data_IF_253605123214
#
_entry.id   IF_253605123214
#
_cell.length_a   1.000
_cell.length_b   1.000
_cell.length_c   1.000
_cell.angle_alpha   90.00
_cell.angle_beta   90.00
_cell.angle_gamma   90.00
#
_symmetry.space_group_name_H-M   'P 1'
#
loop_
_entity.id
_entity.type
_entity.pdbx_description
1 polymer ?
#
# COMPACT_ATOMS: atom_id res chain seq x y z
N UNK A 1 -30.31 22.69 20.82
CA UNK A 1 -29.33 21.71 21.63
C UNK A 1 -28.43 21.43 19.74
N UNK A 2 -27.06 21.58 20.60
CA UNK A 2 -26.51 21.62 18.85
C UNK A 2 -25.85 19.98 18.92
N UNK A 3 -25.87 19.42 17.80
CA UNK A 3 -25.44 17.94 17.71
C UNK A 3 -23.67 17.61 18.37
N UNK A 4 -23.12 18.60 18.25
CA UNK A 4 -21.80 19.10 18.10
C UNK A 4 -21.00 18.30 19.82
N UNK A 5 -21.58 18.51 20.77
CA UNK A 5 -21.26 18.15 21.74
C UNK A 5 -20.47 17.46 22.81
N UNK A 6 -21.26 16.32 21.95
CA UNK A 6 -20.62 14.48 22.90
C UNK A 6 -19.41 14.14 22.35
N UNK A 7 -18.48 14.50 21.71
CA UNK A 7 -16.96 14.29 21.27
C UNK A 7 -15.86 14.60 21.56
N UNK A 8 -15.25 14.88 23.07
CA UNK A 8 -13.95 15.46 23.41
C UNK A 8 -12.80 14.70 22.83
N UNK A 9 -12.25 15.21 22.00
CA UNK A 9 -11.14 15.13 21.42
C UNK A 9 -9.78 15.30 22.14
N UNK A 10 -10.04 16.28 23.43
CA UNK A 10 -8.87 15.88 24.43
C UNK A 10 -8.20 15.26 25.20
N UNK A 11 -9.38 14.11 25.32
CA UNK A 11 -8.68 13.04 26.22
C UNK A 11 -8.52 11.57 25.30
N UNK A 12 -7.75 11.21 24.50
CA UNK A 12 -7.40 10.38 23.24
C UNK A 12 -6.33 9.88 23.93
N UNK A 13 -5.67 10.18 24.83
CA UNK A 13 -4.07 9.56 24.64
C UNK A 13 -4.36 8.75 26.09
N UNK A 14 -4.97 8.16 26.58
CA UNK A 14 -4.71 7.23 27.57
C UNK A 14 -6.17 6.14 27.28
N UNK A 15 -6.09 5.81 25.98
CA UNK A 15 -6.83 3.99 26.70
C UNK A 15 -7.21 3.33 25.78
N UNK A 16 -6.05 2.76 24.78
CA UNK A 16 -6.17 1.16 24.15
C UNK A 16 -6.23 0.23 25.16
N UNK A 17 -7.65 -0.18 26.08
CA UNK A 17 -7.67 -1.69 26.64
C UNK A 17 -8.39 -2.42 25.28
N UNK A 18 -7.72 -3.44 24.67
CA UNK A 18 -8.64 -4.24 24.41
C UNK A 18 -9.89 -4.94 25.12
N UNK A 19 -10.94 -4.75 24.29
CA UNK A 19 -12.05 -5.17 24.53
C UNK A 19 -12.52 -6.67 24.41
N UNK A 20 -12.46 -7.46 25.53
CA UNK A 20 -12.60 -8.87 25.68
C UNK A 20 -13.91 -9.37 24.67
N UNK A 21 -13.90 -10.57 24.22
CA UNK A 21 -14.27 -10.82 23.28
C UNK A 21 -15.76 -11.90 23.95
N UNK A 22 -16.79 -11.67 22.57
CA UNK A 22 -17.98 -11.98 22.68
C UNK A 22 -17.89 -13.11 21.54
N UNK A 23 -18.47 -14.35 21.54
CA UNK A 23 -17.88 -15.95 20.76
C UNK A 23 -18.84 -15.08 19.53
N UNK A 24 -18.19 -15.21 18.56
CA UNK A 24 -19.16 -15.46 17.18
C UNK A 24 -17.90 -15.50 16.26
N UNK A 25 -18.04 -16.48 15.27
CA UNK A 25 -17.27 -16.15 14.09
C UNK A 25 -16.62 -15.24 13.63
N UNK A 26 -15.76 -15.18 13.84
CA UNK A 26 -14.69 -13.75 12.90
C UNK A 26 -14.66 -14.53 11.62
N UNK A 27 -15.49 -13.78 10.52
CA UNK A 27 -14.68 -13.66 9.59
C UNK A 27 -12.78 -13.55 9.35
N UNK A 28 -11.97 -14.29 9.41
CA UNK A 28 -10.29 -14.10 9.78
C UNK A 28 -9.69 -12.58 9.33
N UNK A 29 -10.18 -12.07 10.42
CA UNK A 29 -9.45 -10.70 10.17
C UNK A 29 -8.33 -10.57 9.52
N UNK A 30 -8.13 -9.92 8.70
CA UNK A 30 -6.33 -9.61 8.06
C UNK A 30 -5.79 -9.56 9.55
N UNK A 31 -4.50 -10.21 9.68
CA UNK A 31 -3.87 -9.97 10.51
C UNK A 31 -3.48 -8.82 10.40
N UNK A 32 -3.30 -8.08 11.80
CA UNK A 32 -2.62 -6.51 12.04
C UNK A 32 -1.38 -6.78 11.81
N UNK A 33 -0.67 -5.95 10.21
CA UNK A 33 0.66 -6.07 10.45
C UNK A 33 1.22 -6.22 11.64
N UNK A 34 2.32 -6.19 11.87
CA UNK A 34 3.35 -6.25 12.99
C UNK A 34 4.15 -4.99 13.18
N UNK A 35 4.18 -4.44 11.70
CA UNK A 35 4.09 -3.25 11.64
C UNK A 35 3.83 -1.76 12.02
N UNK A 36 3.05 -2.17 11.79
CA UNK A 36 1.62 -0.83 12.31
C UNK A 36 1.34 -0.55 13.58
N UNK A 37 1.74 0.98 13.94
CA UNK A 37 1.65 1.60 14.68
C UNK A 37 0.54 2.72 15.24
N UNK A 38 -0.25 2.70 15.83
CA UNK A 38 -1.31 3.29 15.71
C UNK A 38 -1.07 5.28 16.09
N UNK A 39 -0.07 4.92 17.02
CA UNK A 39 0.20 6.13 17.41
C UNK A 39 1.13 7.02 16.20
N UNK A 40 1.58 6.22 15.52
CA UNK A 40 2.62 7.00 14.74
C UNK A 40 1.02 7.26 13.85
N UNK A 41 0.45 6.47 13.15
CA UNK A 41 -0.71 7.35 12.76
C UNK A 41 -1.37 8.03 12.64
N UNK A 42 -1.89 8.27 13.73
CA UNK A 42 -2.31 9.24 14.43
C UNK A 42 -1.58 10.47 15.04
N UNK A 43 -0.78 10.67 14.97
CA UNK A 43 0.53 11.72 15.17
C UNK A 43 0.33 12.44 13.50
N UNK A 44 0.95 11.82 12.70
CA UNK A 44 0.83 11.72 11.59
C UNK A 44 -0.44 13.04 10.85
N UNK A 45 -1.64 12.01 10.76
CA UNK A 45 -3.35 12.72 10.88
C UNK A 45 -3.17 14.08 11.60
N UNK A 46 -2.79 13.99 12.52
CA UNK A 46 -3.28 15.02 13.59
C UNK A 46 -2.56 16.47 13.15
N UNK A 47 -1.20 16.04 12.32
CA UNK A 47 -0.10 17.11 11.68
C UNK A 47 -0.64 17.94 10.95
N UNK A 48 -1.38 16.86 10.03
CA UNK A 48 -1.50 17.26 8.32
C UNK A 48 -3.48 17.41 7.95
N UNK A 49 -4.26 16.70 9.17
CA UNK A 49 -5.48 16.48 7.96
C UNK A 49 -6.40 16.69 8.84
N UNK A 50 -7.81 17.22 8.22
CA UNK A 50 -9.12 17.27 8.94
C UNK A 50 -9.91 16.43 9.79
N UNK A 51 -10.58 17.27 11.06
CA UNK A 51 -11.37 16.23 11.77
C UNK A 51 -12.89 15.12 10.71
N UNK A 52 -13.26 14.77 11.07
CA UNK A 52 -14.10 14.66 10.29
C UNK A 52 -14.90 13.46 11.27
N UNK A 53 -16.58 13.88 11.12
CA UNK A 53 -17.79 13.65 12.57
C UNK A 53 -18.60 12.34 11.12
N UNK A 54 -19.16 11.22 11.68
CA UNK A 54 -19.82 10.30 10.62
C UNK A 54 -20.52 9.71 11.29
N UNK A 55 -22.37 9.90 11.16
CA UNK A 55 -23.37 9.38 12.23
C UNK A 55 -23.22 7.89 12.07
N UNK A 56 -23.67 7.38 12.55
CA UNK A 56 -23.99 5.69 11.88
C UNK A 56 -25.03 5.87 11.15
N UNK A 57 -24.75 4.63 10.37
CA UNK A 57 -25.29 4.35 8.50
C UNK A 57 -24.67 5.70 7.80
N UNK A 58 -23.58 6.54 8.15
CA UNK A 58 -23.57 7.37 6.84
C UNK A 58 -22.33 7.33 6.56
N UNK A 59 -22.25 7.06 4.92
CA UNK A 59 -21.25 6.56 3.89
C UNK A 59 -19.76 7.58 3.86
N UNK A 60 -18.75 7.23 3.75
CA UNK A 60 -17.12 7.92 3.82
C UNK A 60 -17.05 8.18 2.39
N UNK A 61 -17.05 7.13 1.52
CA UNK A 61 -17.13 7.38 -0.03
C UNK A 61 -17.89 5.67 -0.05
N UNK A 62 -18.15 6.05 -1.70
CA UNK A 62 -18.62 4.66 -2.41
C UNK A 62 -17.99 3.84 -3.26
N UNK A 63 -17.81 2.89 -3.42
CA UNK A 63 -17.83 1.88 -4.48
C UNK A 63 -17.43 2.61 -5.61
N UNK A 64 -16.02 2.51 -6.66
CA UNK A 64 -15.96 3.36 -7.70
C UNK A 64 -16.22 4.38 -7.94
N UNK A 65 -16.32 5.21 -6.28
CA UNK A 65 -15.84 6.41 -6.62
C UNK A 65 -14.62 7.03 -7.57
N UNK A 66 -14.91 8.45 -7.83
CA UNK A 66 -13.85 8.55 -8.37
C UNK A 66 -12.99 10.24 -8.21
N UNK A 67 -11.84 10.55 -8.07
CA UNK A 67 -11.56 12.01 -7.86
C UNK A 67 -12.11 13.09 -9.41
N UNK A 68 -12.82 13.31 -9.07
CA UNK A 68 -13.33 14.98 -9.62
C UNK A 68 -13.09 16.30 -9.10
N UNK A 69 -12.81 17.07 -10.07
CA UNK A 69 -12.32 18.70 -9.67
C UNK A 69 -13.54 19.48 -9.24
N UNK A 70 -14.83 18.38 -10.07
CA UNK A 70 -16.07 19.46 -9.80
C UNK A 70 -16.12 20.28 -11.56
N UNK A 71 -17.42 20.41 -11.39
CA UNK A 71 -17.82 21.29 -13.24
C UNK A 71 -18.77 22.10 -12.39
N UNK A 72 -19.28 22.73 -13.24
CA UNK A 72 -20.35 24.00 -13.16
C UNK A 72 -21.76 23.49 -12.20
N UNK A 73 -22.17 22.39 -12.33
CA UNK A 73 -23.15 21.54 -12.11
C UNK A 73 -22.27 20.36 -10.67
N UNK A 74 -21.48 20.22 -10.85
CA UNK A 74 -20.94 18.97 -10.13
C UNK A 74 -19.98 19.24 -8.72
N UNK A 75 -20.25 18.65 -7.65
CA UNK A 75 -19.22 19.16 -6.29
C UNK A 75 -18.61 17.92 -6.78
N UNK A 76 -16.73 18.91 -6.25
CA UNK A 76 -15.85 18.48 -6.35
C UNK A 76 -15.74 17.07 -5.41
N UNK A 77 -15.23 15.59 -5.86
CA UNK A 77 -15.15 14.59 -5.05
C UNK A 77 -13.79 14.57 -4.97
N UNK A 78 -12.81 14.99 -3.53
CA UNK A 78 -11.92 14.54 -3.47
C UNK A 78 -11.19 13.07 -2.70
N UNK A 79 -10.60 12.74 -3.38
CA UNK A 79 -9.79 11.27 -2.51
C UNK A 79 -9.28 11.59 -1.01
N UNK A 80 -9.54 11.08 -0.14
CA UNK A 80 -9.36 11.30 1.42
C UNK A 80 -8.90 9.74 1.68
N UNK A 81 -7.78 9.63 2.74
CA UNK A 81 -7.81 8.14 3.48
C UNK A 81 -7.77 9.25 5.10
N UNK A 82 -8.31 7.91 6.04
CA UNK A 82 -9.12 8.11 6.79
C UNK A 82 -8.04 7.53 7.88
N UNK A 83 -7.85 7.93 8.98
CA UNK A 83 -7.84 7.69 10.60
C UNK A 83 -8.79 7.67 11.15
N UNK A 84 -9.47 6.26 11.82
CA UNK A 84 -10.58 6.06 12.91
C UNK A 84 -10.06 6.72 14.48
N UNK A 85 -10.61 7.65 14.99
CA UNK A 85 -10.05 7.79 16.70
C UNK A 85 -10.93 7.05 17.06
N UNK A 86 -12.10 7.09 16.41
CA UNK A 86 -13.49 6.47 17.70
C UNK A 86 -14.52 5.72 16.75
N UNK A 87 -15.07 4.55 16.93
CA UNK A 87 -16.27 4.28 16.01
C UNK A 87 -15.64 2.93 15.25
N UNK A 88 -16.62 2.51 14.61
CA UNK A 88 -16.31 1.14 13.67
C UNK A 88 -16.57 1.58 12.16
N UNK A 89 -16.18 1.37 11.26
CA UNK A 89 -16.66 0.97 9.67
C UNK A 89 -16.92 0.18 9.21
N UNK A 90 -17.84 -0.30 8.70
CA UNK A 90 -17.64 -1.12 7.33
C UNK A 90 -17.22 -1.23 6.34
N UNK A 91 -16.11 -1.92 5.26
CA UNK A 91 -15.74 -1.98 4.04
C UNK A 91 -16.97 -3.13 3.53
N UNK A 92 -17.47 -2.63 2.06
CA UNK A 92 -18.19 -3.63 1.41
C UNK A 92 -17.82 -3.56 0.44
N UNK A 93 -18.13 -4.49 -0.76
CA UNK A 93 -18.09 -4.92 -1.91
C UNK A 93 -19.00 -5.35 -2.48
N UNK A 94 -19.47 -4.84 -4.03
CA UNK A 94 -20.69 -5.27 -4.18
C UNK A 94 -21.78 -5.78 -3.23
N UNK A 95 -21.96 -4.89 -2.24
CA UNK A 95 -22.67 -5.23 -0.98
C UNK A 95 -22.57 -6.42 0.38
N UNK A 96 -21.61 -6.62 -0.02
CA UNK A 96 -21.21 -7.85 1.14
C UNK A 96 -19.70 -7.29 1.57
N UNK A 97 -20.30 -7.41 3.10
CA UNK A 97 -18.66 -6.93 4.01
C UNK A 97 -17.17 -7.45 3.99
N UNK A 98 -16.55 -6.83 3.87
CA UNK A 98 -15.43 -7.36 3.23
C UNK A 98 -14.64 -7.51 4.47
N UNK A 99 -14.55 -6.35 5.52
CA UNK A 99 -13.83 -5.76 6.96
C UNK A 99 -14.34 -5.20 7.98
N UNK A 100 -14.15 -4.90 8.91
CA UNK A 100 -14.16 -3.80 9.73
C UNK A 100 -13.41 -3.00 10.07
N UNK A 101 -12.81 -2.13 10.33
CA UNK A 101 -11.90 -1.17 10.75
C UNK A 101 -12.50 -0.34 11.84
N UNK A 102 -11.52 -0.31 12.88
CA UNK A 102 -11.94 -0.15 14.15
C UNK A 102 -10.89 1.11 14.55
N UNK A 103 -11.19 1.58 16.42
CA UNK A 103 -10.43 2.71 16.53
C UNK A 103 -8.93 2.18 16.16
N UNK A 104 -8.01 3.55 15.51
CA UNK A 104 -6.36 3.49 15.34
C UNK A 104 -6.35 2.45 14.45
N UNK A 105 -7.28 2.25 13.38
CA UNK A 105 -7.54 1.88 11.96
C UNK A 105 -7.04 2.59 10.93
N UNK A 106 -6.57 2.70 9.87
CA UNK A 106 -6.50 3.87 8.47
C UNK A 106 -7.20 2.62 7.59
N UNK A 107 -8.04 3.60 6.50
CA UNK A 107 -8.77 3.15 5.08
C UNK A 107 -8.82 4.20 4.26
N UNK A 108 -9.08 3.85 2.93
CA UNK A 108 -9.27 4.75 1.74
C UNK A 108 -8.15 4.66 1.49
N UNK A 109 -6.42 4.40 2.08
CA UNK A 109 -5.13 4.93 1.42
C UNK A 109 -4.92 4.60 -0.08
N UNK A 110 -5.41 3.50 -0.54
CA UNK A 110 -5.64 2.67 -1.75
C UNK A 110 -5.80 4.23 -2.66
N UNK A 111 -6.67 4.49 -2.77
CA UNK A 111 -7.19 5.33 -3.88
C UNK A 111 -6.26 7.01 -3.90
N UNK A 112 -6.11 7.07 -2.52
CA UNK A 112 -4.93 8.80 -2.51
C UNK A 112 -3.40 8.30 -2.89
N UNK A 113 -3.21 7.21 -2.70
CA UNK A 113 -2.20 6.64 -2.91
C UNK A 113 -1.78 6.60 -5.09
N UNK A 114 -2.75 5.65 -5.49
CA UNK A 114 -3.13 5.49 -6.74
C UNK A 114 -3.78 6.35 -7.77
N UNK A 115 -4.59 7.19 -6.91
CA UNK A 115 -5.49 8.00 -7.45
C UNK A 115 -6.45 7.50 -8.28
N UNK A 116 -6.69 6.06 -8.25
CA UNK A 116 -7.64 5.19 -8.79
C UNK A 116 -9.24 5.27 -7.89
N UNK A 117 -10.22 4.54 -8.32
CA UNK A 117 -11.53 4.81 -8.21
C UNK A 117 -11.39 3.66 -6.54
N UNK A 118 -12.10 4.42 -5.83
CA UNK A 118 -12.99 3.62 -4.73
C UNK A 118 -12.83 2.11 -4.87
N UNK A 119 -12.10 1.22 -4.51
CA UNK A 119 -12.18 -0.60 -3.95
C UNK A 119 -13.31 -0.61 -3.60
N UNK A 120 -13.85 0.27 -2.65
CA UNK A 120 -14.92 -0.50 -1.71
C UNK A 120 -15.99 0.37 -1.30
N UNK A 121 -16.96 0.37 -0.80
CA UNK A 121 -17.77 1.52 -0.33
C UNK A 121 -17.45 1.37 1.27
N UNK A 122 -17.26 2.39 2.38
CA UNK A 122 -17.20 2.68 3.55
C UNK A 122 -18.23 2.93 4.68
N UNK A 123 -18.66 2.91 4.93
CA UNK A 123 -19.91 3.04 5.69
C UNK A 123 -19.64 3.07 7.50
N UNK A 124 -20.35 3.73 7.82
CA UNK A 124 -19.85 4.19 9.37
C UNK A 124 -21.10 2.75 10.29
N UNK A 125 -20.30 2.05 10.76
CA UNK A 125 -21.37 0.82 11.66
C UNK A 125 -21.49 1.68 13.04
N UNK A 126 -21.16 2.52 13.32
CA UNK A 126 -21.44 3.40 14.94
C UNK A 126 -21.26 4.82 14.47
N UNK A 127 -21.71 5.40 15.21
CA UNK A 127 -21.12 7.31 15.67
C UNK A 127 -19.28 7.24 15.63
N UNK A 128 -19.04 7.72 14.37
CA UNK A 128 -17.45 7.54 14.13
C UNK A 128 -16.87 8.74 13.93
N UNK A 129 -15.35 8.89 15.38
CA UNK A 129 -14.89 10.12 15.06
C UNK A 129 -13.41 10.12 14.07
N UNK A 130 -13.42 10.87 13.04
CA UNK A 130 -11.95 10.29 12.16
C UNK A 130 -11.26 11.56 11.83
N UNK A 131 -9.78 11.27 11.60
CA UNK A 131 -8.98 12.17 10.74
C UNK A 131 -8.97 11.86 9.47
N UNK A 132 -8.55 13.12 8.50
CA UNK A 132 -8.71 13.04 7.08
C UNK A 132 -7.67 13.26 6.27
N UNK A 133 -6.77 12.95 5.62
CA UNK A 133 -5.97 13.35 4.96
C UNK A 133 -6.29 13.30 2.97
N UNK A 134 -6.27 14.69 2.13
CA UNK A 134 -6.37 14.35 0.70
C UNK A 134 -5.01 13.91 0.34
N UNK A 135 -4.41 13.75 -0.87
CA UNK A 135 -3.21 13.38 -1.45
C UNK A 135 -2.35 14.45 -1.35
N UNK A 136 -2.30 15.78 -1.43
CA UNK A 136 -1.56 16.80 -0.86
C UNK A 136 -1.13 16.65 0.43
N UNK A 137 -2.06 16.86 1.56
CA UNK A 137 -2.17 16.62 2.84
C UNK A 137 -0.80 15.29 3.22
N UNK A 138 -1.36 14.21 2.48
CA UNK A 138 -0.77 13.36 2.66
C UNK A 138 0.68 13.27 2.02
N UNK A 139 1.23 13.91 1.22
CA UNK A 139 2.29 14.14 0.35
C UNK A 139 3.34 14.72 1.44
N UNK A 140 2.77 15.94 1.83
CA UNK A 140 2.81 17.03 2.83
C UNK A 140 3.30 16.09 4.14
N UNK A 141 2.49 15.20 4.56
CA UNK A 141 2.84 14.75 6.18
C UNK A 141 3.94 13.62 5.77
N UNK A 142 4.25 12.92 4.76
CA UNK A 142 5.25 11.96 4.55
C UNK A 142 6.60 12.66 4.67
N UNK A 143 6.45 13.95 4.06
CA UNK A 143 7.93 15.07 4.42
C UNK A 143 8.27 14.97 5.80
N UNK A 144 7.47 15.27 6.37
CA UNK A 144 7.35 15.52 7.80
C UNK A 144 7.82 14.29 8.38
N UNK A 145 6.96 13.00 7.96
CA UNK A 145 6.79 11.55 8.91
C UNK A 145 7.46 10.84 7.91
N UNK A 146 8.62 10.89 7.18
CA UNK A 146 9.06 9.22 6.29
C UNK A 146 8.99 8.06 6.86
N UNK A 147 8.72 7.78 8.32
CA UNK A 147 8.24 6.49 9.16
C UNK A 147 7.28 6.59 8.76
N UNK A 148 6.36 7.34 8.69
CA UNK A 148 4.69 6.47 8.41
C UNK A 148 4.80 5.68 6.76
N UNK A 149 5.69 6.33 5.86
CA UNK A 149 5.63 5.52 4.35
C UNK A 149 6.35 4.26 4.45
N UNK A 150 7.20 4.40 5.30
CA UNK A 150 7.54 2.65 6.02
C UNK A 150 6.90 1.57 6.03
N UNK A 151 6.35 2.45 7.44
CA UNK A 151 4.65 1.38 7.83
C UNK A 151 3.65 1.12 6.90
N UNK A 152 3.36 2.32 6.34
CA UNK A 152 2.64 1.60 5.06
C UNK A 152 2.94 0.56 3.86
N UNK A 153 4.22 1.00 3.76
CA UNK A 153 5.00 -0.24 3.11
C UNK A 153 5.25 -1.37 3.34
N UNK A 154 5.46 -1.74 4.71
CA UNK A 154 5.16 -2.94 5.16
C UNK A 154 3.95 -3.40 5.51
N UNK A 155 2.95 -2.54 5.72
CA UNK A 155 1.60 -3.41 5.60
C UNK A 155 0.71 -3.61 4.44
N UNK A 156 1.63 -2.88 3.42
CA UNK A 156 1.04 -3.18 1.95
C UNK A 156 2.02 -4.72 1.61
N UNK A 157 2.80 -4.90 2.04
CA UNK A 157 4.04 -5.88 1.84
C UNK A 157 3.43 -7.23 2.30
N UNK A 158 2.78 -6.79 3.45
CA UNK A 158 2.27 -8.58 4.44
C UNK A 158 0.83 -8.77 3.60
N UNK A 159 -0.05 -7.63 3.15
CA UNK A 159 -1.44 -7.98 2.43
C UNK A 159 -0.55 -8.34 0.94
N UNK A 160 0.60 -7.92 -0.01
CA UNK A 160 1.01 -8.55 -1.17
C UNK A 160 1.33 -10.29 -0.71
N UNK A 161 2.01 -10.25 0.24
CA UNK A 161 2.67 -11.68 0.76
C UNK A 161 1.03 -12.94 0.60
N UNK A 162 0.18 -12.23 1.55
CA UNK A 162 -1.42 -13.10 1.62
C UNK A 162 -1.38 -13.19 0.18
N UNK A 163 -1.90 -12.27 -0.38
CA UNK A 163 -2.72 -12.28 -1.99
C UNK A 163 -1.89 -13.26 -2.93
N UNK A 164 -0.43 -13.21 -3.04
CA UNK A 164 0.51 -14.15 -3.58
C UNK A 164 0.89 -15.30 -3.39
N UNK A 165 0.15 -15.61 -2.15
CA UNK A 165 0.62 -16.82 -1.67
C UNK A 165 -0.99 -18.17 -1.93
N UNK A 166 -2.22 -16.73 -2.10
CA UNK A 166 -3.58 -17.34 -2.31
C UNK A 166 -3.21 -17.50 -4.01
N UNK A 167 -2.92 -16.58 -4.70
CA UNK A 167 -3.11 -16.85 -6.25
C UNK A 167 -2.12 -18.25 -6.33
N UNK A 168 -0.56 -18.29 -6.30
CA UNK A 168 -0.35 -19.16 -5.79
C UNK A 168 -0.83 -20.65 -5.81
N UNK A 169 -1.62 -21.01 -4.65
CA UNK A 169 -2.59 -21.89 -4.24
C UNK A 169 -3.32 -22.04 -5.22
N UNK A 170 -3.96 -21.00 -5.80
CA UNK A 170 -5.04 -21.37 -6.56
C UNK A 170 -4.44 -21.98 -8.54
N UNK A 171 -3.19 -21.88 -8.64
CA UNK A 171 -2.66 -22.06 -9.92
C UNK A 171 -2.75 -20.82 -10.71
N UNK A 172 -3.43 -19.71 -10.53
CA UNK A 172 -3.87 -18.81 -10.83
C UNK A 172 -2.77 -18.05 -11.67
N UNK A 173 -2.00 -18.15 -13.06
CA UNK A 173 -1.30 -17.71 -13.67
C UNK A 173 -1.68 -16.10 -13.93
N UNK A 174 -0.88 -14.78 -13.88
CA UNK A 174 -1.15 -14.15 -14.58
C UNK A 174 -1.24 -14.13 -16.06
N UNK A 175 -2.38 -13.69 -16.60
CA UNK A 175 -2.57 -14.09 -18.31
C UNK A 175 -0.94 -13.23 -18.97
N UNK A 176 -0.96 -14.24 -20.00
CA UNK A 176 -0.21 -13.44 -20.64
C UNK A 176 -0.15 -12.04 -21.68
N UNK A 177 -1.80 -11.74 -21.66
CA UNK A 177 -2.09 -10.44 -22.36
C UNK A 177 -2.01 -8.86 -21.07
N UNK A 178 -0.94 -8.77 -20.12
CA UNK A 178 -0.79 -7.78 -19.38
C UNK A 178 0.57 -7.32 -19.94
N UNK A 179 0.97 -7.14 -20.91
CA UNK A 179 2.25 -5.89 -21.38
C UNK A 179 1.66 -4.28 -20.68
N UNK A 180 0.83 -4.29 -19.42
CA UNK A 180 0.85 -3.42 -18.32
C UNK A 180 1.55 -3.75 -17.78
N UNK A 181 2.81 -4.10 -17.73
CA UNK A 181 3.84 -4.06 -16.73
C UNK A 181 3.32 -2.55 -15.90
N UNK A 182 3.55 -3.03 -14.86
CA UNK A 182 3.58 -1.92 -13.67
C UNK A 182 4.45 -1.50 -13.79
N UNK A 183 4.33 -0.14 -15.08
CA UNK A 183 6.04 0.86 -14.94
C UNK A 183 5.68 1.67 -13.46
N UNK A 184 6.66 1.53 -13.00
CA UNK A 184 5.98 2.40 -12.14
C UNK A 184 6.98 3.67 -11.37
N UNK A 185 8.55 3.22 -11.59
CA UNK A 185 9.20 4.55 -12.32
C UNK A 185 9.35 5.29 -13.37
N UNK A 186 8.83 6.27 -13.69
CA UNK A 186 8.75 7.10 -14.90
C UNK A 186 10.15 7.46 -15.30
N UNK A 187 10.98 7.52 -16.65
CA UNK A 187 12.31 7.76 -17.24
C UNK A 187 12.57 8.66 -16.17
N UNK A 188 11.94 10.13 -15.70
CA UNK A 188 12.70 10.52 -15.26
C UNK A 188 13.10 10.32 -13.72
N UNK A 189 12.43 9.49 -13.31
CA UNK A 189 12.79 8.90 -11.41
C UNK A 189 13.96 7.95 -12.06
N UNK A 190 14.09 6.76 -12.77
CA UNK A 190 15.03 6.19 -13.24
C UNK A 190 16.54 6.89 -13.89
N UNK A 191 16.32 7.68 -14.55
CA UNK A 191 17.82 8.59 -14.82
C UNK A 191 18.17 9.41 -12.99
N UNK A 192 17.26 9.52 -12.58
CA UNK A 192 17.66 9.98 -11.25
C UNK A 192 18.47 9.06 -10.13
N UNK A 193 17.47 8.24 -10.07
CA UNK A 193 18.40 7.10 -9.58
C UNK A 193 19.41 6.39 -10.01
N UNK A 194 19.91 6.54 -11.50
CA UNK A 194 21.04 6.26 -12.03
C UNK A 194 22.39 7.09 -11.76
N UNK A 195 21.84 8.40 -11.71
CA UNK A 195 22.64 9.02 -11.20
C UNK A 195 23.38 9.43 -9.97
N UNK A 196 22.22 8.93 -9.14
CA UNK A 196 22.80 8.85 -7.25
C UNK A 196 23.39 7.94 -7.12
N UNK A 197 23.06 6.08 -7.60
CA UNK A 197 23.77 4.95 -7.86
C UNK A 197 24.93 5.07 -8.18
N UNK A 198 26.29 4.15 -7.56
CA UNK A 198 27.46 4.08 -8.22
C UNK A 198 27.06 2.75 -9.29
N UNK A 199 27.95 3.08 -10.70
CA UNK A 199 27.98 1.70 -11.53
C UNK A 199 27.95 0.47 -10.92
N UNK A 200 28.71 0.30 -10.24
CA UNK A 200 28.74 -1.28 -9.25
C UNK A 200 26.96 -1.76 -8.68
N UNK A 201 26.20 -0.43 -8.71
CA UNK A 201 24.84 -0.84 -8.45
C UNK A 201 23.68 -1.70 -9.52
N UNK A 202 24.87 -0.92 -11.19
CA UNK A 202 24.30 -1.65 -12.37
C UNK A 202 24.72 -3.27 -12.40
N UNK A 203 23.68 -3.96 -12.63
CA UNK A 203 23.70 -6.06 -12.82
C UNK A 203 23.70 -5.83 -14.32
N UNK A 204 24.14 -6.69 -14.87
CA UNK A 204 23.77 -7.47 -16.10
C UNK A 204 22.95 -8.87 -15.65
N UNK A 205 21.97 -9.41 -16.39
CA UNK A 205 22.27 -10.84 -16.23
C UNK A 205 21.47 -11.39 -17.55
N UNK A 206 21.95 -12.81 -18.10
CA UNK A 206 21.45 -13.50 -19.05
C UNK A 206 20.14 -13.96 -18.93
N UNK A 207 19.56 -14.39 -20.45
CA UNK A 207 18.40 -14.74 -20.14
C UNK A 207 18.20 -16.33 -19.69
N UNK A 208 17.13 -16.18 -19.20
CA UNK A 208 16.72 -18.11 -18.31
C UNK A 208 18.19 -17.71 -17.03
N UNK A 209 18.55 -16.36 -16.82
CA UNK A 209 19.82 -16.91 -15.48
C UNK A 209 18.74 -16.40 -13.79
N UNK A 210 18.48 -16.87 -13.25
CA UNK A 210 18.01 -16.62 -11.81
C UNK A 210 18.92 -15.73 -11.23
N UNK A 211 18.18 -14.46 -10.62
CA UNK A 211 18.81 -13.41 -10.30
C UNK A 211 18.42 -13.55 -8.69
N UNK A 212 17.12 -13.90 -8.08
CA UNK A 212 16.88 -14.79 -6.97
C UNK A 212 16.25 -15.60 -6.57
N UNK A 213 16.29 -16.53 -5.92
CA UNK A 213 15.83 -17.77 -5.18
C UNK A 213 14.71 -17.19 -3.93
N UNK A 214 13.79 -17.77 -4.12
CA UNK A 214 12.32 -18.15 -3.47
C UNK A 214 13.21 -18.75 -1.97
N UNK A 215 12.73 -18.74 -0.54
CA UNK A 215 13.47 -18.53 0.55
C UNK A 215 15.09 -18.11 1.39
N UNK A 216 15.98 -17.71 0.07
CA UNK A 216 16.90 -17.16 0.36
C UNK A 216 16.43 -15.61 0.99
N UNK A 217 17.69 -15.50 1.90
CA UNK A 217 18.63 -14.47 2.51
C UNK A 217 18.64 -13.41 1.31
N UNK A 218 18.23 -11.99 1.66
CA UNK A 218 18.25 -11.14 0.58
C UNK A 218 18.67 -10.05 0.80
N UNK A 219 19.65 -9.19 0.18
CA UNK A 219 19.85 -7.84 0.44
C UNK A 219 19.98 -6.23 -0.57
N UNK A 220 19.44 -6.63 -1.14
CA UNK A 220 18.89 -5.72 -2.31
C UNK A 220 17.84 -6.08 -3.00
N UNK A 221 17.22 -5.17 -3.01
CA UNK A 221 15.87 -5.09 -4.02
C UNK A 221 16.68 -4.64 -5.31
N UNK A 222 15.89 -4.75 -6.53
CA UNK A 222 16.04 -4.18 -7.80
C UNK A 222 14.74 -3.74 -9.10
N UNK A 223 15.15 -2.95 -9.66
CA UNK A 223 14.65 -1.59 -10.71
C UNK A 223 15.32 -2.34 -11.90
N UNK A 224 14.17 -2.48 -13.22
CA UNK A 224 14.40 -2.85 -14.27
C UNK A 224 14.67 -1.70 -15.43
N UNK A 225 16.07 -1.85 -15.26
CA UNK A 225 16.32 -0.74 -16.54
C UNK A 225 16.54 -1.16 -17.84
N UNK A 226 16.02 -2.12 -18.11
CA UNK A 226 16.24 -3.05 -19.39
C UNK A 226 15.76 -4.03 -19.71
N UNK A 227 14.68 -4.65 -20.34
CA UNK A 227 14.34 -6.40 -20.85
C UNK A 227 13.42 -6.67 -19.63
N UNK A 228 13.17 -8.04 -19.11
CA UNK A 228 11.64 -8.53 -18.57
C UNK A 228 12.87 -9.43 -17.62
N UNK A 229 11.52 -9.77 -16.23
CA UNK A 229 11.99 -10.58 -15.08
C UNK A 229 10.66 -11.06 -14.76
N UNK A 230 10.93 -12.65 -14.70
CA UNK A 230 9.55 -13.21 -14.20
C UNK A 230 9.39 -13.47 -12.52
N UNK A 231 8.46 -13.01 -12.24
CA UNK A 231 8.51 -13.35 -10.48
C UNK A 231 7.58 -14.99 -10.50
N UNK A 232 7.77 -15.71 -9.54
CA UNK A 232 7.65 -16.96 -9.86
C UNK A 232 7.63 -17.34 -7.93
N UNK A 233 6.22 -18.03 -7.83
CA UNK A 233 5.93 -18.51 -5.96
C UNK A 233 6.17 -19.88 -6.26
N UNK A 234 6.87 -20.88 -5.65
CA UNK A 234 6.55 -22.39 -5.63
C UNK A 234 6.61 -23.14 -7.16
N UNK A 235 7.09 -22.05 -8.06
CA UNK A 235 7.43 -22.65 -9.49
C UNK A 235 5.93 -22.18 -10.68
N UNK A 236 5.08 -21.14 -9.89
CA UNK A 236 4.08 -20.39 -10.95
C UNK A 236 4.51 -18.94 -11.00
N UNK A 237 3.94 -18.73 -12.09
CA UNK A 237 4.85 -17.73 -12.63
C UNK A 237 3.13 -16.74 -11.42
N UNK A 238 3.62 -15.55 -10.93
CA UNK A 238 2.79 -14.63 -10.39
C UNK A 238 3.08 -12.97 -11.11
N UNK A 239 4.09 -12.70 -11.57
CA UNK A 239 4.71 -11.31 -12.08
C UNK A 239 5.35 -11.51 -13.32
N UNK A 240 5.45 -10.88 -14.15
CA UNK A 240 6.48 -10.31 -14.87
C UNK A 240 6.62 -8.59 -14.86
N UNK A 241 7.61 -8.67 -14.25
CA UNK A 241 8.47 -6.99 -13.98
C UNK A 241 9.16 -6.81 -15.84
N UNK A 242 8.68 -5.77 -16.15
CA UNK A 242 9.29 -4.87 -17.07
C UNK A 242 10.25 -3.99 -16.52
N UNK A 243 11.11 -2.94 -17.51
CA UNK A 243 11.29 -1.84 -17.22
C UNK A 243 10.70 -0.91 -16.72
N UNK A 244 11.25 -0.36 -15.57
CA UNK A 244 10.65 0.72 -14.23
C UNK A 244 10.44 -0.32 -12.88
N UNK A 245 10.10 -1.55 -13.34
CA UNK A 245 9.56 -2.08 -12.58
C UNK A 245 10.91 -2.46 -11.43
N UNK A 246 9.89 -2.89 -10.26
CA UNK A 246 10.68 -3.04 -9.26
C UNK A 246 9.99 -4.64 -8.75
N UNK A 247 11.33 -5.12 -7.70
CA UNK A 247 11.51 -6.35 -7.33
C UNK A 247 12.07 -6.78 -5.92
N UNK A 248 12.05 -7.81 -5.27
CA UNK A 248 12.71 -7.80 -4.17
C UNK A 248 13.11 -7.54 -2.75
N UNK A 249 12.47 -5.85 -3.01
CA UNK A 249 11.73 -5.33 -1.83
C UNK A 249 11.56 -5.71 -0.67
N UNK A 250 10.57 -6.70 -0.69
CA UNK A 250 9.59 -7.00 0.70
C UNK A 250 10.89 -7.64 1.58
N UNK A 251 12.20 -8.01 1.27
CA UNK A 251 12.95 -8.71 1.98
C UNK A 251 13.84 -7.33 2.25
N UNK A 252 13.57 -6.58 2.18
CA UNK A 252 14.70 -5.41 3.01
C UNK A 252 13.88 -4.92 3.55
N UNK A 253 12.57 -4.87 4.08
CA UNK A 253 11.63 -4.23 4.99
C UNK A 253 11.68 -4.53 6.65
N UNK A 254 12.00 -5.75 6.27
CA UNK A 254 11.49 -6.86 7.56
C UNK A 254 12.37 -8.04 7.61
N UNK A 255 13.62 -7.87 6.91
CA UNK A 255 14.84 -8.62 6.68
C UNK A 255 14.45 -10.23 6.11
N UNK A 256 13.28 -10.53 5.80
CA UNK A 256 12.92 -11.91 5.93
C UNK A 256 13.40 -12.71 4.78
N UNK A 257 13.44 -13.73 4.22
CA UNK A 257 13.67 -14.39 3.39
C UNK A 257 12.83 -14.32 2.13
N UNK A 258 13.40 -13.72 0.83
CA UNK A 258 12.84 -14.20 -0.96
C UNK A 258 11.39 -14.91 -0.73
N UNK A 259 9.99 -14.31 -0.69
CA UNK A 259 8.90 -14.43 -1.12
C UNK A 259 8.50 -14.91 -2.19
N UNK A 260 9.52 -15.25 -3.08
CA UNK A 260 9.52 -15.40 -4.62
C UNK A 260 11.11 -15.62 -5.29
N UNK A 261 10.99 -16.37 -6.39
CA UNK A 261 12.18 -16.22 -7.11
C UNK A 261 11.90 -15.56 -8.19
N UNK A 262 13.29 -14.63 -8.95
CA UNK A 262 12.96 -14.12 -10.07
C UNK A 262 14.31 -14.64 -10.66
N UNK A 263 13.69 -14.42 -12.67
CA UNK A 263 14.71 -14.92 -13.51
C UNK A 263 14.44 -14.04 -14.37
N UNK A 264 15.66 -13.87 -15.12
CA UNK A 264 15.55 -12.86 -16.15
C UNK A 264 15.13 -13.76 -17.59
N UNK A 265 13.84 -13.19 -17.71
CA UNK A 265 13.14 -14.10 -19.23
C UNK A 265 13.39 -13.04 -20.51
N UNK A 266 14.59 -12.53 -20.61
CA UNK A 266 15.26 -11.74 -21.25
C UNK A 266 16.50 -11.64 -20.88
N UNK A 267 17.43 -10.94 -21.69
CA UNK A 267 18.68 -10.21 -21.24
C UNK A 267 18.26 -8.97 -20.36
N UNK A 268 18.49 -8.95 -19.41
CA UNK A 268 18.50 -7.64 -18.62
C UNK A 268 19.25 -7.05 -18.39
N UNK A 269 19.08 -5.56 -17.88
CA UNK A 269 19.81 -4.91 -16.84
C UNK A 269 19.51 -4.42 -15.36
N UNK A 270 19.29 -4.34 -14.21
CA UNK A 270 18.91 -3.86 -13.18
C UNK A 270 19.97 -2.88 -12.67
N UNK A 271 18.88 -2.12 -12.02
CA UNK A 271 19.57 -1.46 -10.61
C UNK A 271 19.57 -2.07 -9.31
N UNK A 272 20.71 -2.07 -8.32
CA UNK A 272 20.17 -3.11 -7.03
C UNK A 272 20.64 -2.22 -5.96
N UNK A 273 19.76 -2.17 -5.64
CA UNK A 273 19.81 -0.71 -4.18
C UNK A 273 19.30 -2.03 -3.05
N UNK A 274 20.46 -1.72 -1.75
CA UNK A 274 20.48 -1.75 -0.83
C UNK A 274 19.61 -1.46 -0.07
N UNK A 275 19.23 -2.00 1.71
CA UNK A 275 18.61 -1.84 2.42
C UNK A 275 18.82 -0.24 3.20
N UNK A 276 20.10 0.31 3.25
CA UNK A 276 20.61 1.34 3.73
C UNK A 276 20.78 2.62 2.59
N UNK A 277 20.79 2.10 1.52
CA UNK A 277 20.50 3.21 0.46
C UNK A 277 18.81 3.31 0.40
N UNK A 278 18.10 2.35 0.09
CA UNK A 278 16.60 2.49 0.28
C UNK A 278 15.72 3.14 1.20
N UNK A 279 16.22 3.22 2.52
CA UNK A 279 16.15 3.90 4.16
C UNK A 279 16.61 5.60 3.60
N UNK A 280 17.48 5.90 3.17
CA UNK A 280 17.88 6.80 3.12
C UNK A 280 17.24 7.42 1.62
N UNK A 281 17.25 7.27 1.10
CA UNK A 281 16.20 7.47 -0.44
C UNK A 281 14.63 7.68 -0.43
N UNK A 282 14.17 6.83 0.81
CA UNK A 282 12.39 7.42 1.12
C UNK A 282 12.96 8.43 2.32
N UNK A 283 13.60 8.81 2.98
CA UNK A 283 13.58 9.65 4.17
C UNK A 283 13.95 10.88 3.50
N UNK A 284 14.98 10.84 2.37
CA UNK A 284 15.45 12.09 2.37
C UNK A 284 14.67 12.80 0.41
N UNK A 285 13.89 11.75 -0.08
CA UNK A 285 13.02 12.04 -1.29
C UNK A 285 12.14 11.55 -0.70
N UNK A 286 11.12 12.24 -0.74
CA UNK A 286 8.94 12.14 -0.58
C UNK A 286 8.94 11.73 -1.94
N UNK A 287 9.60 11.91 -3.22
CA UNK A 287 9.24 11.93 -4.59
C UNK A 287 8.77 10.23 -4.52
N UNK A 288 10.10 10.18 -4.37
CA UNK A 288 10.91 8.59 -4.30
C UNK A 288 10.06 7.79 -3.64
N UNK A 289 9.71 7.97 -1.81
CA UNK A 289 8.59 7.27 -1.41
C UNK A 289 6.95 7.04 -1.59
N UNK A 290 6.76 8.29 -2.16
CA UNK A 290 5.19 8.54 -2.80
C UNK A 290 5.27 7.44 -4.48
N UNK A 291 6.10 7.17 -4.80
CA UNK A 291 6.50 6.55 -6.31
C UNK A 291 6.46 5.07 -5.62
N UNK A 292 7.45 4.64 -5.02
CA UNK A 292 7.76 3.72 -4.21
C UNK A 292 6.48 2.51 -3.93
N UNK A 293 5.40 3.66 -3.13
CA UNK A 293 4.03 3.35 -2.52
C UNK A 293 2.84 2.89 -3.42
N UNK A 294 3.16 4.23 -4.58
CA UNK A 294 2.51 3.86 -5.69
C UNK A 294 2.56 2.40 -6.20
N UNK A 295 4.06 1.72 -6.41
CA UNK A 295 4.12 1.01 -6.76
C UNK A 295 3.40 -0.17 -5.99
N UNK A 296 3.67 -0.52 -5.05
CA UNK A 296 3.35 -1.34 -4.02
C UNK A 296 2.21 -1.67 -4.39
N UNK A 297 0.87 -0.37 -3.91
CA UNK A 297 -0.27 -0.23 -3.99
C UNK A 297 -1.02 -0.77 -5.53
N UNK A 298 -0.63 0.01 -6.31
CA UNK A 298 -0.96 -0.82 -8.02
C UNK A 298 -0.85 -2.16 -7.98
N UNK A 299 0.37 -2.56 -7.48
CA UNK A 299 0.36 -4.25 -7.56
C UNK A 299 -0.73 -4.77 -6.43
N UNK A 300 -0.85 -4.25 -5.25
CA UNK A 300 -1.66 -5.23 -4.66
C UNK A 300 -3.00 -5.04 -4.81
N UNK A 301 -3.42 -3.89 -6.25
CA UNK A 301 -4.43 -3.83 -6.46
C UNK A 301 -4.86 -4.79 -7.68
N UNK A 302 -3.85 -4.96 -8.65
CA UNK A 302 -3.57 -6.03 -9.72
C UNK A 302 -3.86 -7.57 -8.60
N UNK A 303 -3.08 -7.87 -8.13
CA UNK A 303 -3.03 -8.75 -7.51
C UNK A 303 -4.91 -9.69 -6.86
N UNK A 304 -5.01 -8.20 -6.63
CA UNK A 304 -6.29 -8.89 -5.26
C UNK A 304 -7.29 -8.86 -6.74
N UNK A 305 -7.54 -8.02 -8.07
CA UNK A 305 -8.39 -8.22 -8.98
C UNK A 305 -8.37 -9.50 -9.86
N UNK A 306 -6.89 -10.30 -9.79
CA UNK A 306 -6.97 -11.89 -10.51
C UNK A 306 -7.45 -12.78 -8.68
N UNK A 307 -7.59 -12.04 -8.00
CA UNK A 307 -8.49 -13.22 -6.84
C UNK A 307 -10.10 -12.96 -7.10
N UNK A 308 -10.47 -12.03 -7.55
CA UNK A 308 -12.39 -11.97 -7.60
C UNK A 308 -12.67 -12.84 -8.74
#
# INVERSE_FOLDING_TARGET
>A
MDPNSDFDFTNLAGAAKPATAASGVKPAVAERSKFYNPAVAQKLFELGGSRERMAEGGVFFSENDKHSRGGLFSKAVVNKMFFIAAGEVALTVGGKTLDTIGAGEIFGEMSVITGAPRSATASAKTKCAAYSLDAEQFQNAIQKMPEFALMLMNMMFDRLRLVAARLASRSIAPGHGGERGLSIFDEATLLQLEAELDDAARLRYSSMQVIMHEGKPGAYMYVVLEGRVTISIKGSVVETSGVGGTFGEMALFDQARRTATATAETEVALLAINRNTLLALIAEKPAFAMALLRVVAERLRYMNSLLA
#
